data_IF_926028526164
#
_entry.id   IF_926028526164
#
_cell.length_a   1.000
_cell.length_b   1.000
_cell.length_c   1.000
_cell.angle_alpha   90.00
_cell.angle_beta   90.00
_cell.angle_gamma   90.00
#
_symmetry.space_group_name_H-M   'P 1'
#
loop_
_entity.id
_entity.type
_entity.pdbx_description
1 polymer ?
#
# COMPACT_ATOMS: atom_id res chain seq x y z
N UNK A 1 2.40 9.91 6.53
CA UNK A 1 2.55 9.70 5.20
C UNK A 1 3.49 10.20 4.27
N UNK A 2 3.86 9.70 3.03
CA UNK A 2 5.38 9.94 2.35
C UNK A 2 5.24 9.21 0.92
N UNK A 3 5.32 10.16 -0.22
CA UNK A 3 5.52 9.88 -1.19
C UNK A 3 6.71 9.17 -1.59
N UNK A 4 6.64 8.52 -2.70
CA UNK A 4 7.44 7.34 -3.32
C UNK A 4 8.70 7.86 -3.89
N UNK A 5 9.88 6.85 -3.85
CA UNK A 5 10.94 7.36 -4.53
C UNK A 5 10.79 7.85 -6.24
N UNK A 6 11.67 8.59 -6.91
CA UNK A 6 11.69 8.86 -8.22
C UNK A 6 12.69 8.15 -8.68
N UNK A 7 12.45 7.16 -9.61
CA UNK A 7 13.07 6.84 -10.13
C UNK A 7 12.70 5.58 -11.49
N UNK A 8 13.59 5.16 -12.40
CA UNK A 8 13.50 4.29 -13.77
C UNK A 8 13.24 3.38 -12.82
N UNK A 9 12.26 2.40 -13.29
CA UNK A 9 12.54 0.62 -13.17
C UNK A 9 13.35 0.16 -14.55
N UNK A 10 14.00 -1.17 -13.58
CA UNK A 10 14.52 -2.24 -14.33
C UNK A 10 14.17 -3.27 -14.25
N UNK A 11 14.20 -4.24 -15.46
CA UNK A 11 14.50 -5.59 -15.13
C UNK A 11 15.26 -6.68 -14.34
N UNK A 12 16.77 -5.55 -14.30
CA UNK A 12 17.66 -6.18 -14.30
C UNK A 12 17.60 -6.11 -12.14
N UNK A 13 17.93 -7.33 -11.55
CA UNK A 13 18.18 -7.29 -10.18
C UNK A 13 19.06 -6.73 -9.91
N UNK A 14 18.97 -5.39 -9.90
CA UNK A 14 20.22 -4.16 -8.94
C UNK A 14 19.66 -3.72 -7.99
N UNK A 15 18.58 -4.02 -7.06
CA UNK A 15 18.30 -3.46 -6.06
C UNK A 15 17.24 -4.19 -5.78
N UNK A 16 16.00 -3.55 -4.63
CA UNK A 16 15.16 -3.78 -4.21
C UNK A 16 14.00 -4.02 -5.44
N UNK A 17 12.97 -4.57 -5.10
CA UNK A 17 11.64 -4.21 -5.83
C UNK A 17 11.02 -3.26 -5.73
N UNK A 18 10.62 -2.88 -6.87
CA UNK A 18 9.75 -0.91 -7.51
C UNK A 18 8.46 -1.30 -7.70
N UNK A 19 7.47 -1.12 -6.23
CA UNK A 19 6.47 -1.41 -6.56
C UNK A 19 5.68 0.13 -6.97
N UNK A 20 4.94 0.21 -8.69
CA UNK A 20 4.38 0.92 -9.06
C UNK A 20 3.00 1.15 -8.96
N UNK A 21 2.39 1.70 -9.08
CA UNK A 21 0.64 2.30 -9.07
C UNK A 21 -0.02 1.00 -10.05
N UNK A 22 0.74 0.62 -11.39
CA UNK A 22 0.51 -0.19 -12.31
C UNK A 22 0.39 -1.94 -11.23
N UNK A 23 0.92 -1.70 -10.72
CA UNK A 23 1.29 -3.14 -9.78
C UNK A 23 0.24 -3.64 -8.40
N UNK A 24 -0.21 -2.35 -8.31
CA UNK A 24 -1.38 -2.68 -7.12
C UNK A 24 -2.53 -2.24 -7.53
N UNK A 25 -2.85 -1.94 -9.11
CA UNK A 25 -3.83 -1.80 -9.98
C UNK A 25 -4.98 -3.30 -9.99
N UNK A 26 -3.67 -4.43 -9.77
CA UNK A 26 -4.32 -5.77 -9.66
C UNK A 26 -5.46 -6.16 -8.15
N UNK A 27 -5.74 -7.63 -8.06
CA UNK A 27 -6.45 -7.94 -7.46
C UNK A 27 -5.41 -8.45 -5.98
N UNK A 28 -4.33 -8.72 -6.43
CA UNK A 28 -2.89 -9.11 -5.70
C UNK A 28 -1.79 -8.32 -6.11
N UNK A 29 -1.05 -7.93 -5.16
CA UNK A 29 0.93 -7.82 -5.68
C UNK A 29 1.47 -8.82 -6.56
N UNK A 30 1.84 -8.85 -7.77
CA UNK A 30 2.54 -9.78 -8.02
C UNK A 30 3.88 -9.82 -8.22
N UNK A 31 4.70 -9.83 -6.95
CA UNK A 31 5.67 -9.70 -6.66
C UNK A 31 6.90 -10.23 -7.75
N UNK A 32 6.52 -11.27 -8.44
CA UNK A 32 7.47 -12.00 -9.60
C UNK A 32 7.46 -11.14 -10.27
N UNK A 33 6.54 -9.99 -10.83
CA UNK A 33 6.34 -9.38 -12.20
C UNK A 33 6.95 -7.78 -11.79
N UNK A 34 6.91 -7.75 -10.66
CA UNK A 34 7.45 -6.37 -9.81
C UNK A 34 8.90 -6.14 -10.10
N UNK A 35 9.22 -4.86 -10.91
CA UNK A 35 10.70 -4.49 -11.32
C UNK A 35 11.56 -4.25 -10.46
N UNK A 36 12.87 -3.68 -10.48
CA UNK A 36 13.93 -3.20 -9.55
C UNK A 36 14.28 -1.78 -9.70
N UNK A 37 14.63 -1.55 -8.65
CA UNK A 37 15.40 -0.37 -8.34
C UNK A 37 16.54 0.14 -7.97
N UNK A 38 17.22 0.51 -8.48
CA UNK A 38 18.62 0.87 -8.46
C UNK A 38 18.52 2.56 -7.39
N UNK A 39 18.89 1.74 -6.37
CA UNK A 39 18.64 3.14 -5.52
C UNK A 39 19.81 2.50 -4.08
N UNK A 40 20.05 3.65 -3.70
CA UNK A 40 21.37 4.08 -2.64
C UNK A 40 20.73 3.45 -1.39
N UNK A 41 21.85 2.82 -0.70
CA UNK A 41 21.52 2.20 0.70
C UNK A 41 21.17 2.97 1.74
N UNK A 42 20.86 4.63 1.39
CA UNK A 42 20.47 5.79 2.53
C UNK A 42 18.80 5.83 1.86
N UNK A 43 18.96 5.90 0.72
CA UNK A 43 17.43 6.58 0.07
C UNK A 43 16.83 4.94 0.39
N UNK A 44 16.90 3.88 0.14
CA UNK A 44 16.45 2.38 0.29
C UNK A 44 16.20 2.11 2.09
N UNK A 45 16.59 3.19 3.08
CA UNK A 45 16.20 3.24 4.48
C UNK A 45 14.82 3.63 4.69
N UNK A 46 14.60 4.86 3.43
CA UNK A 46 13.69 6.11 3.83
C UNK A 46 12.23 5.89 2.71
N UNK A 47 12.60 4.22 1.93
CA UNK A 47 11.79 3.95 1.29
C UNK A 47 11.00 2.31 1.28
N UNK A 48 12.12 1.83 2.62
CA UNK A 48 11.59 0.50 2.29
C UNK A 48 10.10 0.11 2.59
N UNK A 49 9.28 -0.48 2.05
CA UNK A 49 7.90 -0.91 2.40
C UNK A 49 8.05 -2.24 3.83
N UNK A 50 7.11 -1.90 4.39
CA UNK A 50 7.42 -2.81 5.75
C UNK A 50 5.51 -4.01 5.62
N UNK A 51 5.71 -4.63 6.80
CA UNK A 51 4.25 -5.26 6.96
C UNK A 51 3.19 -4.03 7.44
N UNK A 52 1.97 -4.01 7.25
CA UNK A 52 1.11 -2.89 7.39
C UNK A 52 1.15 -1.88 6.84
N UNK A 53 2.36 -1.38 6.08
CA UNK A 53 2.10 -0.03 5.44
C UNK A 53 0.90 0.13 4.25
N UNK A 54 0.47 1.04 4.00
CA UNK A 54 -0.81 1.11 2.90
C UNK A 54 -0.37 1.74 1.98
N UNK A 55 0.30 1.44 0.68
CA UNK A 55 0.59 2.64 -0.40
C UNK A 55 -0.93 2.53 -1.35
N UNK A 56 -1.22 3.87 -1.80
CA UNK A 56 -2.01 4.18 -2.63
C UNK A 56 -1.89 4.95 -3.60
N UNK A 57 -2.33 4.39 -4.88
CA UNK A 57 -2.40 5.17 -5.97
C UNK A 57 -2.82 7.19 -5.55
N UNK A 58 -1.66 7.82 -6.18
CA UNK A 58 -1.83 9.54 -5.89
C UNK A 58 -2.54 9.74 -7.21
N UNK A 59 -2.47 9.18 -8.60
CA UNK A 59 -2.74 10.01 -10.14
C UNK A 59 -3.55 9.07 -11.00
N UNK A 60 -3.88 9.95 -11.75
CA UNK A 60 -4.15 8.73 -12.87
C UNK A 60 -5.77 8.26 -12.89
N UNK A 61 -5.92 7.14 -13.66
CA UNK A 61 -7.24 6.12 -13.74
C UNK A 61 -7.44 5.19 -12.31
N UNK A 62 -6.12 5.28 -11.60
CA UNK A 62 -6.07 4.63 -10.61
C UNK A 62 -6.09 5.62 -9.23
N UNK A 63 -6.41 6.48 -9.40
CA UNK A 63 -6.14 7.32 -7.95
C UNK A 63 -7.24 6.89 -7.03
N UNK A 64 -6.96 6.89 -5.73
CA UNK A 64 -7.20 6.00 -4.73
C UNK A 64 -7.47 5.01 -4.52
N UNK A 65 -7.00 4.07 -5.92
CA UNK A 65 -6.40 2.10 -5.13
C UNK A 65 -5.60 2.49 -4.44
N UNK A 66 -5.84 1.46 -3.70
CA UNK A 66 -4.73 1.15 -1.91
C UNK A 66 -4.81 -0.36 -2.09
N UNK A 67 -3.32 -0.85 -1.21
CA UNK A 67 -2.84 -1.62 -1.01
C UNK A 67 -2.40 -1.33 0.23
N UNK A 68 -2.79 -3.26 1.26
CA UNK A 68 -2.13 -3.16 2.60
C UNK A 68 -0.83 -3.85 2.23
N UNK A 69 0.26 -3.57 2.47
CA UNK A 69 1.67 -4.19 2.34
C UNK A 69 1.16 -5.46 3.88
N UNK A 70 1.38 -6.70 3.16
CA UNK A 70 1.44 -8.06 3.74
C UNK A 70 2.68 -8.70 4.43
N UNK A 71 2.89 -9.89 5.14
CA UNK A 71 3.54 -9.72 5.69
C UNK A 71 5.08 -10.40 5.08
N UNK A 72 4.47 -11.42 4.64
CA UNK A 72 5.58 -12.12 3.52
C UNK A 72 6.00 -11.27 1.83
N UNK A 73 7.10 -10.13 2.06
CA UNK A 73 6.86 -9.11 0.68
C UNK A 73 8.62 -9.41 0.25
N UNK A 74 8.79 -9.24 -0.71
CA UNK A 74 10.61 -9.02 -1.12
C UNK A 74 10.89 -7.51 -0.29
N UNK A 75 12.46 -7.78 -0.06
CA UNK A 75 12.99 -6.36 -0.01
C UNK A 75 12.18 -5.64 -1.20
N UNK A 76 11.85 -4.28 -0.62
CA UNK A 76 11.08 -3.67 -1.41
C UNK A 76 10.94 -1.97 -1.25
N UNK A 77 10.83 -1.27 -2.33
CA UNK A 77 10.34 0.17 -1.93
C UNK A 77 9.59 0.60 -2.81
N UNK A 78 8.39 1.90 -3.00
CA UNK A 78 7.30 1.96 -3.80
C UNK A 78 8.24 3.15 -4.42
N UNK A 79 7.25 3.38 -5.95
CA UNK A 79 7.59 4.54 -6.90
C UNK A 79 6.85 6.00 -6.04
N UNK A 80 6.79 7.20 -7.14
CA UNK A 80 6.52 8.43 -6.39
C UNK A 80 5.29 8.71 -6.96
N UNK A 81 4.99 7.63 -7.70
CA UNK A 81 3.21 7.62 -8.26
C UNK A 81 2.03 7.00 -6.93
N UNK A 82 2.80 6.59 -5.70
CA UNK A 82 2.24 6.19 -5.06
C UNK A 82 2.46 7.19 -3.25
N UNK A 83 1.78 7.26 -2.67
CA UNK A 83 1.72 7.51 -1.31
C UNK A 83 1.84 6.57 -0.12
N UNK A 84 2.78 6.46 0.22
CA UNK A 84 2.58 5.49 1.70
C UNK A 84 1.98 6.06 2.57
N UNK A 85 1.29 5.53 3.31
CA UNK A 85 0.54 5.52 4.65
C UNK A 85 0.85 4.31 5.71
N UNK A 86 1.96 4.59 6.77
CA UNK A 86 2.30 3.64 8.20
C UNK A 86 1.74 3.95 8.88
N UNK A 87 0.86 3.32 9.61
CA UNK A 87 0.06 3.61 11.15
C UNK A 87 1.40 4.02 12.53
N UNK A 88 1.38 4.49 12.95
CA UNK A 88 2.26 4.64 14.27
C UNK A 88 2.04 3.64 15.44
N UNK A 89 0.72 3.65 15.56
CA UNK A 89 0.50 2.18 16.73
C UNK A 89 0.39 0.80 15.70
N UNK A 90 1.37 0.06 16.03
CA UNK A 90 1.43 -1.25 15.68
C UNK A 90 0.43 -2.00 15.68
N UNK A 91 -0.70 -2.13 16.76
CA UNK A 91 -2.02 -2.53 17.34
C UNK A 91 -2.84 -2.22 15.87
N UNK A 92 -3.20 -0.99 15.63
CA UNK A 92 -4.16 -0.84 14.60
C UNK A 92 -3.50 -0.89 13.41
N UNK A 93 -2.43 -1.43 12.84
CA UNK A 93 -2.06 -1.67 11.61
C UNK A 93 -2.65 -2.54 10.48
N UNK A 94 -3.09 -3.44 11.31
CA UNK A 94 -4.57 -4.36 9.93
C UNK A 94 -5.45 -3.65 10.16
N UNK A 95 -6.49 -2.95 11.26
CA UNK A 95 -7.71 -2.08 10.85
C UNK A 95 -7.67 -1.04 10.53
N UNK A 96 -6.36 -0.42 10.49
CA UNK A 96 -6.25 1.20 9.86
C UNK A 96 -6.00 0.42 8.05
N UNK A 97 -5.42 -0.47 7.82
CA UNK A 97 -4.94 -1.17 6.85
C UNK A 97 -5.98 -1.43 5.85
N UNK A 98 -6.98 -2.09 6.24
CA UNK A 98 -8.16 -2.81 5.82
C UNK A 98 -8.98 -1.52 5.76
N UNK A 99 -9.08 -1.00 6.49
CA UNK A 99 -10.31 0.63 6.46
C UNK A 99 -9.55 1.14 4.82
N UNK A 100 -8.42 2.13 4.70
CA UNK A 100 -7.53 2.55 3.43
C UNK A 100 -7.82 1.33 2.56
N UNK A 101 -8.07 0.26 2.90
CA UNK A 101 -8.59 -0.33 1.02
C UNK A 101 -9.71 -0.85 0.74
N UNK A 102 -10.41 -0.09 1.22
CA UNK A 102 -12.10 -0.21 2.01
C UNK A 102 -12.81 0.67 0.91
N UNK A 103 -13.95 -0.15 -0.07
CA UNK A 103 -14.74 0.89 -1.38
C UNK A 103 -14.75 2.28 -0.68
N UNK A 104 -15.34 2.01 0.44
CA UNK A 104 -15.46 3.66 1.08
C UNK A 104 -14.42 4.89 1.05
N UNK A 105 -13.03 4.38 1.38
CA UNK A 105 -12.13 5.21 1.16
C UNK A 105 -11.65 5.21 -0.04
N UNK A 106 -12.13 3.97 -1.01
CA UNK A 106 -11.71 4.92 -2.18
C UNK A 106 -12.17 5.31 -3.50
N UNK A 107 -14.40 5.53 -3.11
CA UNK A 107 -14.98 6.66 -2.76
C UNK A 107 -15.04 7.96 -2.56
N UNK A 108 -14.18 8.23 -1.47
CA UNK A 108 -13.91 9.08 -0.88
C UNK A 108 -12.70 9.89 -1.16
N UNK A 109 -11.90 9.32 -1.85
CA UNK A 109 -10.35 9.85 -2.67
C UNK A 109 -11.24 10.02 -4.20
N UNK A 110 -11.86 9.28 -4.80
CA UNK A 110 -12.45 9.41 -5.98
C UNK A 110 -13.48 10.48 -6.26
N UNK A 111 -14.00 11.43 -5.02
CA UNK A 111 -14.75 12.08 -4.99
C UNK A 111 -14.40 13.69 -5.01
N UNK A 112 -13.55 13.59 -3.63
CA UNK A 112 -12.57 14.50 -3.13
C UNK A 112 -11.49 14.53 -3.90
N UNK A 113 -10.83 14.28 -4.66
CA UNK A 113 -9.74 14.43 -5.44
C UNK A 113 -10.03 15.10 -7.03
N UNK A 114 -11.05 15.40 -6.96
CA UNK A 114 -11.69 16.45 -8.65
C UNK A 114 -11.68 17.67 -8.27
N UNK A 115 -11.32 18.00 -9.55
CA UNK A 115 -11.49 19.46 -9.70
C UNK A 115 -10.14 20.04 -10.58
N UNK A 116 -9.53 19.44 -10.79
CA UNK A 116 -8.69 19.71 -12.00
C UNK A 116 -8.68 18.36 -13.15
N UNK A 117 -8.15 19.16 -14.11
CA UNK A 117 -7.90 17.99 -15.27
C UNK A 117 -7.07 16.96 -15.25
N UNK A 118 -6.57 16.52 -14.08
CA UNK A 118 -5.75 15.70 -13.27
C UNK A 118 -6.09 15.01 -11.82
N UNK A 119 -7.37 14.31 -12.02
CA UNK A 119 -7.31 14.00 -10.19
C UNK A 119 -5.90 13.84 -9.29
N UNK A 120 -5.77 14.43 -8.37
CA UNK A 120 -4.49 13.81 -7.63
C UNK A 120 -4.61 13.80 -5.88
N UNK A 121 -4.38 12.43 -5.43
CA UNK A 121 -4.77 12.18 -3.86
C UNK A 121 -3.24 12.34 -3.15
N UNK A 122 -3.30 13.89 -2.74
CA UNK A 122 -2.29 14.31 -2.11
C UNK A 122 -2.12 13.82 -0.58
N UNK A 123 -1.27 13.63 0.29
CA UNK A 123 -1.30 13.71 1.86
C UNK A 123 -2.05 14.10 2.59
N UNK A 124 -2.27 15.90 2.52
CA UNK A 124 -3.51 16.65 3.00
C UNK A 124 -4.74 15.87 2.59
N UNK A 125 -5.53 15.88 1.32
CA UNK A 125 -6.07 14.77 1.27
C UNK A 125 -7.07 13.79 1.50
N UNK A 126 -5.66 12.48 1.72
CA UNK A 126 -5.85 11.37 2.22
C UNK A 126 -6.10 11.38 4.22
N UNK A 127 -5.35 12.94 4.07
CA UNK A 127 -5.55 13.13 5.85
C UNK A 127 -6.79 13.74 6.34
N UNK A 128 -7.56 13.90 5.28
CA UNK A 128 -8.78 14.39 5.91
C UNK A 128 -9.78 12.86 5.71
N UNK A 129 -9.38 11.55 5.45
CA UNK A 129 -10.82 10.48 5.71
C UNK A 129 -10.77 10.38 7.23
N UNK A 130 -11.73 10.13 7.59
CA UNK A 130 -12.18 10.33 8.75
C UNK A 130 -12.64 8.77 9.41
N UNK A 131 -12.06 7.90 10.06
CA UNK A 131 -11.86 6.77 10.64
C UNK A 131 -12.42 6.71 12.38
N UNK A 132 -13.25 5.86 12.73
CA UNK A 132 -14.22 5.64 14.01
C UNK A 132 -12.94 4.39 14.47
N UNK A 133 -12.19 4.97 15.27
CA UNK A 133 -11.04 4.65 16.22
C UNK A 133 -11.82 3.51 17.42
N UNK A 134 -11.64 2.14 17.08
CA UNK A 134 -12.09 1.33 18.15
C UNK A 134 -11.40 1.54 19.43
N UNK A 135 -12.47 1.10 20.84
CA UNK A 135 -11.59 0.72 22.00
C UNK A 135 -10.72 -0.52 21.91
N UNK A 136 -9.87 -0.77 22.85
CA UNK A 136 -8.65 -1.79 22.61
C UNK A 136 -9.42 -3.16 22.67
N UNK A 137 -10.32 -3.13 23.22
CA UNK A 137 -11.30 -4.40 23.45
C UNK A 137 -11.68 -5.48 22.22
N UNK A 138 -12.39 -4.30 21.47
CA UNK A 138 -13.03 -4.30 20.24
C UNK A 138 -11.87 -4.37 18.86
N UNK A 139 -10.58 -3.72 19.07
CA UNK A 139 -9.72 -4.17 18.63
C UNK A 139 -9.01 -5.50 18.42
N UNK A 140 -9.02 -5.70 19.64
CA UNK A 140 -7.94 -7.11 20.14
C UNK A 140 -8.88 -8.03 19.31
N UNK A 141 -9.92 -7.89 19.55
CA UNK A 141 -11.26 -9.08 19.23
C UNK A 141 -11.15 -9.21 17.33
N UNK A 142 -10.67 -7.98 16.72
CA UNK A 142 -11.26 -7.79 15.57
C UNK A 142 -9.76 -8.42 15.30
N UNK A 143 -8.29 -8.08 15.58
CA UNK A 143 -6.77 -8.35 15.04
C UNK A 143 -7.22 -9.94 15.51
N UNK A 144 -7.31 -10.48 16.16
CA UNK A 144 -7.67 -12.39 16.43
C UNK A 144 -8.34 -12.68 14.96
N UNK A 145 -9.19 -12.09 15.06
CA UNK A 145 -10.10 -12.62 13.79
C UNK A 145 -9.63 -12.48 12.36
N UNK A 146 -9.39 -11.25 12.00
CA UNK A 146 -8.37 -10.65 11.08
C UNK A 146 -7.45 -11.38 10.37
N UNK A 147 -6.10 -11.81 11.12
CA UNK A 147 -4.92 -12.43 10.84
C UNK A 147 -5.17 -13.60 10.70
N UNK A 148 -6.07 -14.49 10.74
CA UNK A 148 -6.54 -15.64 10.03
C UNK A 148 -7.06 -15.63 8.90
N UNK A 149 -7.28 -14.62 8.49
CA UNK A 149 -7.92 -14.32 7.10
C UNK A 149 -6.94 -14.29 5.82
N UNK A 150 -6.38 -13.13 7.08
CA UNK A 150 -5.21 -12.63 5.67
C UNK A 150 -3.78 -13.80 5.96
N UNK A 151 -3.85 -14.75 6.74
CA UNK A 151 -2.76 -15.64 6.27
C UNK A 151 -3.24 -16.53 5.39
N UNK A 152 -4.66 -16.88 5.38
CA UNK A 152 -5.03 -17.72 3.96
C UNK A 152 -4.75 -16.84 2.72
N UNK A 153 -5.40 -15.58 2.39
CA UNK A 153 -5.28 -14.60 1.51
C UNK A 153 -3.65 -14.64 1.18
N UNK A 154 -2.70 -14.95 1.98
CA UNK A 154 -1.19 -14.95 1.76
C UNK A 154 -0.58 -15.99 0.74
N UNK A 155 -1.16 -16.82 1.97
CA UNK A 155 -0.72 -18.53 1.17
C UNK A 155 -1.46 -18.91 -0.35
N UNK A 156 -2.73 -18.00 -0.62
CA UNK A 156 -3.41 -18.14 -1.97
C UNK A 156 -2.47 -17.52 -2.82
N UNK A 157 -2.19 -16.18 -2.58
CA UNK A 157 -1.84 -15.50 -3.28
C UNK A 157 -0.05 -15.66 -3.95
N UNK A 158 0.47 -16.27 -2.38
CA UNK A 158 1.42 -17.48 -2.43
C UNK A 158 1.47 -18.36 -3.92
N UNK A 159 0.38 -19.04 -3.84
CA UNK A 159 0.24 -20.42 -4.96
C UNK A 159 -0.09 -19.78 -6.26
N UNK A 160 -0.74 -19.01 -6.24
CA UNK A 160 -0.85 -17.86 -7.80
C UNK A 160 0.19 -17.46 -8.30
N UNK A 161 0.73 -17.32 -7.64
CA UNK A 161 2.03 -16.93 -8.38
C UNK A 161 3.49 -17.48 -8.73
N UNK A 162 2.62 -19.38 -8.35
CA UNK A 162 3.70 -20.30 -9.16
C UNK A 162 3.30 -21.20 -9.81
N UNK A 163 2.14 -20.21 -10.19
CA UNK A 163 1.26 -21.16 -11.46
C UNK A 163 1.48 -20.03 -12.90
#
# INVERSE_FOLDING_TARGET
>A
MQYGYTETATSEPVGPKFLRITDIAQSYIDWSAVPYCPITKENHKKYVLSEGDVVVARTGATVGYAKMVGKTIPDSVFASFLVRIRPLDEEYKYYFGLSITSPEFLEFVQTNAGGSAQPQANPPLLGEYELTVPNKESLAAFNDKVLSFLNVIECNEAEISKL
#
